data_IF_126720976474
#
_entry.id   IF_126720976474
#
_cell.length_a   1.000
_cell.length_b   1.000
_cell.length_c   1.000
_cell.angle_alpha   90.00
_cell.angle_beta   90.00
_cell.angle_gamma   90.00
#
_symmetry.space_group_name_H-M   'P 1'
#
loop_
_entity.id
_entity.type
_entity.pdbx_description
1 polymer ?
#
# COMPACT_ATOMS: atom_id res chain seq x y z
N UNK A 1 14.96 -19.84 -0.42
CA UNK A 1 13.72 -19.43 -0.17
C UNK A 1 13.41 -19.57 0.79
N UNK A 2 13.09 -19.03 1.84
CA UNK A 2 12.41 -19.72 3.23
C UNK A 2 11.73 -17.85 3.60
N UNK A 3 10.34 -18.56 4.19
CA UNK A 3 9.25 -17.68 5.44
C UNK A 3 8.08 -16.87 4.64
N UNK A 4 7.52 -17.63 4.43
CA UNK A 4 5.63 -17.50 4.31
C UNK A 4 4.97 -17.78 5.07
N UNK A 5 5.18 -17.72 6.56
CA UNK A 5 4.27 -17.74 7.53
C UNK A 5 4.11 -16.46 8.35
N UNK A 6 2.98 -16.46 8.68
CA UNK A 6 2.14 -15.25 9.98
C UNK A 6 2.14 -13.83 9.16
N UNK A 7 0.82 -13.87 8.11
CA UNK A 7 -0.24 -12.65 8.32
C UNK A 7 0.37 -11.55 8.53
N UNK A 8 1.36 -10.91 8.37
CA UNK A 8 2.03 -9.94 8.20
C UNK A 8 2.47 -9.38 6.72
N UNK A 9 1.83 -9.60 6.06
CA UNK A 9 1.62 -8.93 4.42
C UNK A 9 1.24 -8.04 4.52
N UNK A 10 0.06 -6.81 5.55
CA UNK A 10 -0.46 -5.99 5.31
C UNK A 10 0.07 -4.90 6.29
N UNK A 11 1.10 -5.88 7.47
CA UNK A 11 1.33 -4.57 8.54
C UNK A 11 2.72 -4.24 8.39
N UNK A 12 3.40 -3.06 8.16
CA UNK A 12 4.68 -2.72 8.57
C UNK A 12 4.42 -2.19 9.92
N UNK A 13 5.86 -2.48 10.42
CA UNK A 13 6.24 -1.83 11.79
C UNK A 13 7.04 -0.39 11.69
N UNK A 14 6.86 -0.17 10.27
CA UNK A 14 7.31 1.62 9.72
C UNK A 14 6.46 1.76 8.73
N UNK A 15 6.24 2.83 8.40
CA UNK A 15 5.19 3.70 7.35
C UNK A 15 6.08 3.16 6.26
N UNK A 16 5.06 3.21 5.08
CA UNK A 16 5.22 2.72 3.76
C UNK A 16 4.96 3.18 3.13
N UNK A 17 5.29 3.58 1.83
CA UNK A 17 4.83 4.65 0.79
C UNK A 17 3.85 3.12 -0.30
N UNK A 18 2.85 4.02 -0.13
CA UNK A 18 1.73 3.06 -1.27
C UNK A 18 1.66 4.23 -2.67
N UNK A 19 1.94 3.50 -3.60
CA UNK A 19 1.25 4.13 -4.87
C UNK A 19 0.29 3.83 -5.61
N UNK A 20 -0.63 4.69 -6.09
CA UNK A 20 -1.91 4.05 -6.87
C UNK A 20 -1.82 3.89 -7.91
N UNK A 21 -2.06 2.48 -8.75
CA UNK A 21 -1.63 2.19 -9.92
C UNK A 21 -2.57 2.91 -11.21
N UNK A 22 -3.44 3.85 -10.68
CA UNK A 22 -4.64 3.95 -11.61
C UNK A 22 -3.79 5.44 -12.20
N UNK A 23 -3.26 6.10 -10.68
CA UNK A 23 -3.25 7.53 -11.33
C UNK A 23 -2.08 8.32 -10.33
N UNK A 24 -0.99 7.46 -9.76
CA UNK A 24 0.13 8.06 -9.39
C UNK A 24 0.09 8.29 -8.05
N UNK A 25 -0.95 8.53 -7.53
CA UNK A 25 -1.30 9.22 -5.84
C UNK A 25 -0.39 8.61 -4.99
N UNK A 26 0.74 9.09 -3.90
CA UNK A 26 1.57 8.65 -3.25
C UNK A 26 0.93 8.53 -1.83
N UNK A 27 0.69 7.84 -0.78
CA UNK A 27 0.24 8.15 0.23
C UNK A 27 1.56 7.55 1.07
N UNK A 28 2.16 8.10 1.88
CA UNK A 28 3.13 7.44 3.60
C UNK A 28 2.02 7.54 4.65
N UNK A 29 1.81 5.99 5.23
CA UNK A 29 1.49 5.06 6.17
C UNK A 29 1.28 3.79 6.45
N UNK A 30 0.92 3.34 7.47
CA UNK A 30 1.05 1.92 8.07
C UNK A 30 0.20 1.45 6.69
N UNK A 31 -0.81 1.99 6.09
CA UNK A 31 -2.14 1.64 5.39
C UNK A 31 -2.25 2.21 4.00
N UNK A 32 -3.31 1.37 3.35
CA UNK A 32 -3.53 2.54 2.32
C UNK A 32 -4.74 2.98 2.67
N UNK A 33 -4.94 4.27 2.09
CA UNK A 33 -6.09 4.56 2.36
C UNK A 33 -7.51 3.67 1.20
N UNK A 34 -8.60 3.91 2.13
CA UNK A 34 -9.68 3.24 1.65
C UNK A 34 -10.06 3.51 0.42
N UNK A 35 -9.97 4.48 -0.03
CA UNK A 35 -10.05 5.36 -1.43
C UNK A 35 -9.41 6.39 -1.75
N UNK A 36 -8.44 6.52 -3.14
CA UNK A 36 -7.72 7.23 -3.34
C UNK A 36 -8.46 8.95 -3.24
N UNK A 37 -7.70 9.35 -2.83
CA UNK A 37 -7.83 11.20 -2.34
C UNK A 37 -7.65 11.50 -4.20
N UNK A 38 -7.22 11.38 -4.62
CA UNK A 38 -6.75 12.14 -5.80
C UNK A 38 -7.83 11.56 -7.55
N UNK A 39 -8.11 10.29 -7.38
CA UNK A 39 -9.02 9.47 -8.39
C UNK A 39 -10.04 8.93 -8.17
N UNK A 40 -10.60 8.50 -6.30
CA UNK A 40 -11.57 7.98 -6.25
C UNK A 40 -11.68 6.59 -6.47
N UNK A 41 -10.80 5.76 -6.78
CA UNK A 41 -10.65 4.48 -6.91
C UNK A 41 -10.39 3.95 -5.74
N UNK A 42 -10.88 2.39 -5.42
CA UNK A 42 -10.92 1.71 -4.14
C UNK A 42 -9.28 1.61 -3.81
N UNK A 43 -9.00 1.10 -2.91
CA UNK A 43 -7.87 0.72 -1.43
C UNK A 43 -6.98 -0.30 -3.02
N UNK A 44 -7.97 -1.52 -3.54
CA UNK A 44 -7.24 -2.54 -4.41
C UNK A 44 -6.17 -1.81 -5.17
N UNK A 45 -6.36 -0.33 -5.52
CA UNK A 45 -5.58 -0.30 -7.10
C UNK A 45 -4.31 0.09 -5.80
N UNK A 46 -4.00 0.35 -4.60
CA UNK A 46 -2.34 0.69 -4.11
C UNK A 46 -1.95 -0.35 -4.07
N UNK A 47 -0.23 0.15 -4.27
CA UNK A 47 0.21 -1.07 -4.12
C UNK A 47 2.07 -0.56 -3.65
N UNK A 48 2.28 -1.54 -2.79
CA UNK A 48 3.47 -1.01 -1.84
C UNK A 48 4.84 -0.54 -2.65
N UNK A 49 5.75 0.62 -2.59
CA UNK A 49 6.68 0.94 -2.98
C UNK A 49 8.11 0.49 -2.42
N UNK A 50 8.35 -0.52 -3.22
CA UNK A 50 9.55 -1.42 -2.29
C UNK A 50 10.66 -0.71 -2.90
N UNK A 51 11.47 0.33 -2.47
CA UNK A 51 12.64 0.93 -2.72
C UNK A 51 13.38 -0.61 -2.20
#
# INVERSE_FOLDING_TARGET
>A
EKNIAEGKVFKKDAPVRWVCRNCGYVHEGTEAPEQCPACAHPQSYFELELN
#
